data_IF_444489668557
#
_entry.id   IF_444489668557
#
_cell.length_a   1.000
_cell.length_b   1.000
_cell.length_c   1.000
_cell.angle_alpha   90.00
_cell.angle_beta   90.00
_cell.angle_gamma   90.00
#
_symmetry.space_group_name_H-M   'P 1'
#
loop_
_entity.id
_entity.type
_entity.pdbx_description
1 polymer ?
#
# COMPACT_ATOMS: atom_id res chain seq x y z
N UNK A 1 13.16 -9.53 -2.26
CA UNK A 1 11.75 -9.60 -1.82
C UNK A 1 11.32 -8.37 -1.62
N UNK A 2 10.67 -7.82 -2.94
CA UNK A 2 10.00 -6.27 -2.57
C UNK A 2 9.69 -5.59 -1.39
N UNK A 3 9.60 -4.61 -0.85
CA UNK A 3 9.21 -4.22 0.25
C UNK A 3 8.89 -2.57 -0.28
N UNK A 4 7.20 -2.91 0.30
CA UNK A 4 6.69 -1.38 -0.37
C UNK A 4 6.16 -0.58 1.17
N UNK A 5 5.94 0.35 1.52
CA UNK A 5 5.55 1.40 2.18
C UNK A 5 4.96 2.09 1.78
N UNK A 6 3.41 2.30 2.34
CA UNK A 6 2.18 3.39 2.06
C UNK A 6 1.65 4.36 3.31
N UNK A 7 2.20 5.36 2.84
CA UNK A 7 2.01 6.09 3.89
C UNK A 7 0.95 7.50 3.47
N UNK A 8 -0.35 7.20 4.61
CA UNK A 8 -1.43 7.81 3.54
C UNK A 8 -2.59 8.51 4.69
N UNK A 9 -3.24 9.43 4.31
CA UNK A 9 -4.12 10.21 5.61
C UNK A 9 -5.24 8.98 5.86
N UNK A 10 -5.41 9.34 7.38
CA UNK A 10 -6.65 8.82 7.81
C UNK A 10 -8.00 9.27 6.66
N UNK A 11 -8.54 8.41 6.71
CA UNK A 11 -9.85 8.32 5.75
C UNK A 11 -10.85 7.42 6.33
N UNK A 12 -11.83 8.36 6.51
CA UNK A 12 -13.67 7.43 6.94
C UNK A 12 -13.71 6.79 5.77
N UNK A 13 -13.83 5.37 6.18
CA UNK A 13 -14.45 3.84 4.69
C UNK A 13 -13.38 3.34 4.81
N UNK A 14 -13.88 2.76 3.83
CA UNK A 14 -13.20 1.42 3.32
C UNK A 14 -12.50 1.50 2.11
N UNK A 15 -12.60 2.84 1.14
CA UNK A 15 -11.56 3.14 -0.03
C UNK A 15 -10.48 2.97 0.30
N UNK A 16 -9.31 3.54 1.08
CA UNK A 16 -8.50 2.71 1.38
C UNK A 16 -8.14 1.45 1.15
N UNK A 17 -8.73 0.83 1.60
CA UNK A 17 -8.35 -0.72 1.80
C UNK A 17 -8.19 -1.34 0.27
N UNK A 18 -9.52 -0.45 -0.25
CA UNK A 18 -9.48 -0.93 -1.68
C UNK A 18 -8.45 -0.32 -2.37
N UNK A 19 -7.30 1.02 -1.87
CA UNK A 19 -6.79 1.81 -2.98
C UNK A 19 -5.36 0.81 -2.37
N UNK A 20 -5.08 0.50 -1.11
CA UNK A 20 -4.03 -0.51 -1.06
C UNK A 20 -4.24 -1.58 -1.67
N UNK A 21 -5.17 -2.35 -1.85
CA UNK A 21 -5.16 -3.72 -2.64
C UNK A 21 -4.96 -3.88 -3.63
N UNK A 22 -5.12 -2.52 -4.99
CA UNK A 22 -4.96 -1.85 -5.81
C UNK A 22 -3.24 -2.09 -5.92
N UNK A 23 -2.59 -0.78 -5.50
CA UNK A 23 -1.49 -1.01 -5.03
C UNK A 23 -0.36 -2.19 -5.13
N UNK A 24 -0.85 -2.94 -4.31
CA UNK A 24 -0.36 -4.28 -4.15
C UNK A 24 -0.36 -5.44 -4.90
N UNK A 25 -1.28 -5.30 -5.94
CA UNK A 25 -2.20 -6.40 -6.96
C UNK A 25 -0.98 -5.46 -8.55
N UNK A 26 -0.93 -3.65 -8.42
CA UNK A 26 -0.10 -3.39 -9.49
C UNK A 26 1.10 -3.82 -9.38
N UNK A 27 1.55 -3.44 -7.94
CA UNK A 27 3.22 -3.57 -7.47
C UNK A 27 3.31 -5.53 -8.22
N UNK A 28 2.69 -5.98 -7.82
CA UNK A 28 2.98 -7.61 -8.11
C UNK A 28 3.06 -7.77 -9.51
N UNK A 29 1.88 -7.55 -10.38
CA UNK A 29 2.18 -7.15 -11.71
C UNK A 29 3.60 -6.66 -12.76
N UNK A 30 3.81 -5.63 -12.07
CA UNK A 30 5.02 -4.70 -12.24
C UNK A 30 6.61 -6.08 -12.43
N UNK A 31 6.50 -6.05 -11.07
CA UNK A 31 7.36 -7.06 -10.17
C UNK A 31 6.98 -8.72 -10.65
N UNK A 32 6.61 -8.93 -11.30
CA UNK A 32 6.36 -9.98 -11.16
C UNK A 32 6.67 -11.01 -10.66
N UNK A 33 6.27 -10.68 -9.19
CA UNK A 33 5.95 -11.15 -7.67
C UNK A 33 5.04 -11.94 -7.73
N UNK A 34 5.24 -12.86 -6.46
CA UNK A 34 3.97 -13.67 -6.25
C UNK A 34 3.44 -12.80 -4.81
N UNK A 35 2.16 -13.16 -4.36
CA UNK A 35 1.86 -12.16 -3.02
C UNK A 35 3.05 -12.78 -1.92
N UNK A 36 2.84 -13.81 -2.03
CA UNK A 36 3.77 -14.38 -0.45
C UNK A 36 5.55 -13.99 -0.85
N UNK A 37 5.78 -13.50 -1.75
CA UNK A 37 7.16 -12.80 -1.85
C UNK A 37 7.15 -10.91 -1.74
N UNK A 38 6.20 -10.30 -1.30
CA UNK A 38 6.07 -9.30 -1.28
C UNK A 38 5.94 -8.81 0.64
N UNK A 39 6.42 -8.05 0.93
CA UNK A 39 6.27 -6.84 2.04
C UNK A 39 5.19 -5.86 1.89
N UNK A 40 4.45 -5.65 2.65
CA UNK A 40 3.51 -4.37 2.74
C UNK A 40 3.73 -3.67 4.12
N UNK A 41 3.51 -2.31 4.30
CA UNK A 41 3.65 -1.53 5.67
C UNK A 41 2.67 -0.22 5.14
N UNK A 42 1.58 -0.69 6.05
CA UNK A 42 0.33 1.06 6.10
C UNK A 42 1.04 1.51 7.20
N UNK A 43 0.90 2.87 6.97
CA UNK A 43 1.08 4.12 8.21
C UNK A 43 0.06 4.90 7.80
N UNK A 44 -0.81 5.35 8.86
CA UNK A 44 -1.48 6.56 8.63
C UNK A 44 -0.95 7.68 9.20
N UNK A 45 -0.77 9.14 8.31
CA UNK A 45 -0.41 9.61 8.94
C UNK A 45 -0.92 11.29 9.18
N UNK A 46 -0.76 11.65 10.22
CA UNK A 46 -1.72 12.67 11.09
C UNK A 46 -1.13 14.26 10.67
N UNK A 47 0.15 14.11 9.96
CA UNK A 47 0.96 15.18 9.67
C UNK A 47 1.02 15.31 8.24
N UNK A 48 0.26 16.84 7.51
CA UNK A 48 0.66 17.19 6.72
C UNK A 48 2.23 17.50 6.16
N UNK A 49 3.45 16.88 5.67
CA UNK A 49 4.61 17.65 5.15
C UNK A 49 3.94 18.05 3.74
N UNK A 50 4.04 20.02 4.35
CA UNK A 50 4.04 20.57 3.59
C UNK A 50 4.96 20.80 2.88
#
# INVERSE_FOLDING_TARGET
>A
MPHISIKLYPEVGTAKVRFVEQIVKDAMSILESSEDSISVAIEEITQRIG
#
